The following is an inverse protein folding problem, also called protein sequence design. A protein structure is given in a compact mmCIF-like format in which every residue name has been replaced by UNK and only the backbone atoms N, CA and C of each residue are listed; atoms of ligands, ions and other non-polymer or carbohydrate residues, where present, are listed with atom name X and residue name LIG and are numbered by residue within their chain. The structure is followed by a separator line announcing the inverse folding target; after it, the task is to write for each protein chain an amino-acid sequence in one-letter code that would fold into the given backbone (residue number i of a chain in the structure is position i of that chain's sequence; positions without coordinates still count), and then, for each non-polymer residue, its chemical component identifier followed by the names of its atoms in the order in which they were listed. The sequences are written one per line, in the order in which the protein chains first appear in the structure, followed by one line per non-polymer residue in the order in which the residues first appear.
data_IF_888398490577
#
_entry.id   IF_888398490577
#
_cell.length_a   1.000
_cell.length_b   1.000
_cell.length_c   1.000
_cell.angle_alpha   90.00
_cell.angle_beta   90.00
_cell.angle_gamma   90.00
#
_symmetry.space_group_name_H-M   'P 1'
#
loop_
_entity.id
_entity.type
_entity.pdbx_description
1 polymer ?
#
# COMPACT_ATOMS: atom_id res chain seq x y z
N UNK A 1 21.49 -6.50 6.40
CA UNK A 1 20.61 -6.09 5.96
C UNK A 1 19.31 -6.10 7.03
N UNK A 2 19.36 -4.97 8.27
CA UNK A 2 18.10 -5.42 8.83
C UNK A 2 17.61 -3.80 9.22
N UNK A 3 16.67 -3.65 8.45
CA UNK A 3 15.94 -2.22 8.57
C UNK A 3 14.80 -2.46 9.21
N UNK A 4 14.82 -2.28 10.54
CA UNK A 4 13.78 -2.35 11.67
C UNK A 4 13.55 -0.76 11.72
N UNK A 5 12.29 -0.39 10.74
CA UNK A 5 12.41 1.29 10.92
C UNK A 5 10.42 1.11 11.05
N UNK A 6 9.52 2.12 11.91
CA UNK A 6 8.57 1.66 12.07
C UNK A 6 7.61 2.90 11.08
N UNK A 7 7.90 2.35 9.69
CA UNK A 7 7.08 2.88 8.67
C UNK A 7 6.21 1.78 8.28
N UNK A 8 4.87 2.19 7.59
CA UNK A 8 4.19 1.49 6.66
C UNK A 8 5.10 1.43 5.47
N UNK A 9 5.81 -0.13 5.52
CA UNK A 9 6.21 -0.46 4.41
C UNK A 9 5.53 -1.50 3.38
N UNK A 10 5.44 -0.78 2.27
CA UNK A 10 4.76 -1.40 0.75
C UNK A 10 5.18 -2.54 0.50
N UNK A 11 4.96 -3.65 0.54
CA UNK A 11 5.40 -4.55 -0.43
C UNK A 11 4.98 -5.41 -1.63
N UNK A 12 5.29 -6.01 -2.55
CA UNK A 12 4.83 -6.56 -3.32
C UNK A 12 3.56 -7.76 -3.44
N UNK A 13 2.54 -7.49 -3.77
CA UNK A 13 1.64 -8.11 -3.50
C UNK A 13 0.23 -7.46 -2.53
N UNK A 14 0.93 -6.53 -1.73
CA UNK A 14 -0.03 -5.80 -0.82
C UNK A 14 -0.92 -5.29 -1.20
N UNK A 15 -2.23 -5.07 -0.60
CA UNK A 15 -3.27 -4.68 -0.91
C UNK A 15 -3.46 -2.98 -0.48
N UNK A 16 -4.22 -2.14 -1.76
CA UNK A 16 -3.69 -0.77 -1.50
C UNK A 16 -5.16 -0.08 -2.03
N UNK A 17 -5.22 0.88 -1.40
CA UNK A 17 -6.63 2.27 -1.29
C UNK A 17 -6.25 3.25 -1.83
N UNK A 18 -6.66 3.86 -3.06
CA UNK A 18 -6.15 5.54 -3.12
C UNK A 18 -6.89 6.85 -2.06
N UNK A 19 -6.25 7.14 -1.36
CA UNK A 19 -7.35 7.90 -0.60
C UNK A 19 -8.18 9.10 -0.91
N UNK A 20 -7.42 9.14 -2.27
CA UNK A 20 -8.51 10.41 -2.89
C UNK A 20 -9.70 10.05 -3.57
N UNK A 21 -9.97 9.02 -4.28
CA UNK A 21 -10.61 8.00 -4.88
C UNK A 21 -11.45 7.27 -4.44
N UNK A 22 -10.50 6.52 -3.84
CA UNK A 22 -10.91 5.37 -2.80
C UNK A 22 -10.81 3.67 -3.44
N UNK A 23 -10.60 4.02 -5.06
CA UNK A 23 -10.15 2.71 -6.26
C UNK A 23 -8.58 1.96 -5.24
N UNK A 24 -9.09 0.76 -5.30
CA UNK A 24 -7.97 -0.21 -4.86
C UNK A 24 -7.26 -0.81 -6.19
N UNK A 25 -6.37 -1.33 -4.96
CA UNK A 25 -5.64 -1.93 -6.26
C UNK A 25 -3.97 -2.95 -5.41
N UNK A 26 -3.34 -3.75 -6.10
CA UNK A 26 -2.60 -4.21 -5.40
C UNK A 26 -1.12 -3.92 -5.84
N UNK A 27 0.01 -3.91 -4.92
CA UNK A 27 1.20 -3.60 -5.27
C UNK A 27 2.06 -4.39 -6.71
N UNK A 28 2.71 -4.32 -7.24
CA UNK A 28 3.11 -4.67 -7.91
C UNK A 28 4.67 -4.54 -8.24
N UNK A 29 5.15 -3.62 -7.80
CA UNK A 29 6.86 -3.10 -7.56
C UNK A 29 7.16 -2.47 -6.75
N UNK A 30 8.10 -2.38 -5.73
CA UNK A 30 8.73 -1.86 -5.07
C UNK A 30 9.78 -0.77 -5.41
N UNK A 31 10.53 0.42 -5.91
CA UNK A 31 11.87 1.05 -6.11
C UNK A 31 11.98 2.27 -5.46
N UNK A 32 12.91 2.28 -4.40
CA UNK A 32 14.23 3.29 -4.43
C UNK A 32 12.73 4.35 -3.50
N UNK A 33 11.67 4.54 -2.89
CA UNK A 33 10.49 5.56 -2.51
C UNK A 33 9.56 5.54 -3.53
N UNK A 34 9.31 4.90 -4.32
CA UNK A 34 8.16 4.78 -5.47
C UNK A 34 7.86 3.42 -5.66
N UNK A 35 6.34 3.26 -5.26
CA UNK A 35 5.48 2.26 -5.48
C UNK A 35 4.69 1.85 -6.66
N UNK A 36 4.49 0.60 -7.53
CA UNK A 36 4.00 0.51 -8.87
C UNK A 36 2.52 -0.07 -8.11
N UNK A 37 1.35 0.18 -8.59
CA UNK A 37 0.36 -0.39 -7.57
C UNK A 37 -0.97 -0.92 -9.08
N UNK A 38 -0.69 -1.93 -9.29
CA UNK A 38 -1.55 -2.39 -10.44
C UNK A 38 -3.05 -2.31 -9.78
N UNK A 39 -4.18 -1.41 -10.92
CA UNK A 39 -5.47 -1.08 -10.08
C UNK A 39 -6.57 -2.07 -10.71
N UNK A 40 -7.59 -2.38 -9.36
CA UNK A 40 -8.26 -3.54 -9.68
C UNK A 40 -8.99 -3.27 -10.82
N UNK A 41 -9.59 -2.05 -10.88
CA UNK A 41 -10.86 -1.74 -11.97
C UNK A 41 -10.64 -1.37 -12.63
N UNK A 42 -9.13 -0.71 -13.14
CA UNK A 42 -9.14 -0.60 -14.50
C UNK A 42 -7.84 -2.03 -15.59
N UNK A 43 -7.17 -2.73 -14.26
CA UNK A 43 -6.15 -3.57 -14.77
C UNK A 43 -4.56 -2.13 -15.58
N UNK A 44 -5.01 -1.40 -15.06
CA UNK A 44 -4.11 -0.12 -15.36
C UNK A 44 -2.41 -0.24 -13.96
N UNK A 45 -1.14 0.05 -14.23
CA UNK A 45 -0.07 0.27 -13.46
C UNK A 45 -0.22 1.66 -13.33
N UNK A 46 -0.49 2.09 -11.34
CA UNK A 46 -0.13 3.51 -11.62
C UNK A 46 0.97 3.86 -10.37
N UNK A 47 1.31 4.80 -10.65
CA UNK A 47 3.06 5.20 -10.09
C UNK A 47 2.72 5.79 -8.91
N UNK A 48 3.08 5.48 -7.46
CA UNK A 48 2.72 7.05 -6.43
C UNK A 48 4.03 6.45 -5.53
N UNK A 49 4.60 7.45 -4.98
CA UNK A 49 5.47 8.30 -4.03
C UNK A 49 5.13 7.31 -2.85
N UNK A 50 6.09 6.69 -2.09
CA UNK A 50 6.06 5.86 -1.05
C UNK A 50 6.95 7.26 0.13
N UNK A 51 6.29 7.79 -0.17
CA UNK A 51 6.48 9.11 1.10
C UNK A 51 5.80 8.51 2.26
N UNK A 52 6.60 8.77 3.25
CA UNK A 52 6.13 7.90 4.43
C UNK A 52 5.75 8.93 5.20
N UNK A 53 5.15 9.80 4.86
CA UNK A 53 4.54 11.48 5.51
C UNK A 53 2.95 10.91 5.30
N UNK A 54 2.27 12.08 6.59
CA UNK A 54 0.65 11.60 6.67
C UNK A 54 0.42 11.43 5.42
N UNK A 55 0.66 12.54 4.33
CA UNK A 55 0.34 12.72 2.59
C UNK A 55 0.35 11.57 1.40
N UNK A 56 0.75 10.43 1.98
CA UNK A 56 0.57 9.48 1.34
C UNK A 56 -0.55 8.99 0.60
N UNK A 57 -0.60 9.09 -0.71
CA UNK A 57 -1.88 9.01 -1.52
C UNK A 57 -2.63 7.90 -1.62
N UNK A 58 -1.51 6.92 -0.84
CA UNK A 58 -2.51 5.61 -0.70
C UNK A 58 -2.29 4.97 0.24
N UNK A 59 -2.80 3.93 0.97
CA UNK A 59 -2.65 3.57 2.53
C UNK A 59 -3.22 1.75 2.08
N UNK A 60 -2.43 0.95 2.97
CA UNK A 60 -2.50 -0.49 3.32
C UNK A 60 -4.02 -0.46 3.69
N UNK A 61 -4.68 -1.41 2.65
CA UNK A 61 -5.78 -2.19 3.39
C UNK A 61 -5.31 -3.05 3.94
N UNK A 62 -5.63 -3.54 5.27
CA UNK A 62 -5.67 -4.35 6.35
C UNK A 62 -6.54 -5.66 5.32
N UNK A 63 -5.49 -6.97 5.61
CA UNK A 63 -6.73 -8.55 5.60
C UNK A 63 -7.77 -8.24 6.63
N UNK A 64 -8.81 -8.18 5.87
CA UNK A 64 -10.09 -8.09 6.55
C UNK A 64 -9.93 -9.71 7.79
N UNK A 65 -9.20 -9.44 9.10
CA UNK A 65 -9.32 -10.76 9.91
C UNK A 65 -8.55 -10.30 10.84
N UNK A 66 -7.86 -9.44 11.40
CA UNK A 66 -7.19 -9.24 12.82
C UNK A 66 -7.91 -8.13 13.51
N UNK A 67 -9.05 -8.23 13.90
CA UNK A 67 -9.64 -7.56 14.79
C UNK A 67 -10.53 -8.51 15.59
N UNK A 68 -10.30 -9.80 15.89
CA UNK A 68 -11.03 -10.68 17.02
C UNK A 68 -10.25 -11.14 17.97
N UNK A 69 -9.42 -10.16 18.58
CA UNK A 69 -9.02 -10.78 20.44
C UNK A 69 -10.09 -10.58 20.77
N UNK A 70 -10.41 -12.13 21.69
CA UNK A 70 -11.21 -12.27 22.57
C UNK A 70 -10.09 -11.97 23.14
N UNK A 71 -11.15 -11.37 24.83
CA UNK A 71 -11.09 -11.67 25.80
C UNK A 71 -11.86 -10.90 26.97
#
# INVERSE_FOLDING_TARGET
METNTDGTYFQEGDRVRVKRTGEQGRINATDGGVVYVLMSGTNETRVFSAMVDGDAYIELVPPDGSMGMDA
#
